data_IF_579977261113
#
_entry.id   IF_579977261113
#
_cell.length_a   1.000
_cell.length_b   1.000
_cell.length_c   1.000
_cell.angle_alpha   90.00
_cell.angle_beta   90.00
_cell.angle_gamma   90.00
#
_symmetry.space_group_name_H-M   'P 1'
#
loop_
_entity.id
_entity.type
_entity.pdbx_description
1 polymer ?
#
# COMPACT_ATOMS: atom_id res chain seq x y z
N UNK A 1 56.17 4.11 -66.39
CA UNK A 1 55.21 4.81 -65.51
C UNK A 1 53.34 4.64 -66.58
N UNK A 2 52.68 4.42 -65.65
CA UNK A 2 50.73 3.83 -66.21
C UNK A 2 50.42 2.92 -64.93
N UNK A 3 49.61 3.21 -63.86
CA UNK A 3 48.52 2.87 -63.24
C UNK A 3 47.92 1.79 -62.66
N UNK A 4 48.19 1.99 -61.58
CA UNK A 4 47.45 0.96 -60.78
C UNK A 4 45.90 1.40 -60.60
N UNK A 5 45.00 0.42 -60.71
CA UNK A 5 43.55 0.99 -60.81
C UNK A 5 43.31 -0.17 -59.80
N UNK A 6 42.31 0.55 -58.83
CA UNK A 6 41.27 0.07 -57.84
C UNK A 6 41.24 -1.22 -57.17
N UNK A 7 40.69 -1.13 -55.98
CA UNK A 7 39.20 -1.28 -55.43
C UNK A 7 39.28 -3.12 -54.59
N UNK A 8 39.16 -2.07 -53.22
CA UNK A 8 38.28 -2.96 -52.26
C UNK A 8 37.88 -4.65 -52.11
N UNK A 9 38.45 -4.69 -50.66
CA UNK A 9 37.81 -5.91 -50.18
C UNK A 9 36.33 -5.73 -49.54
N UNK A 10 35.49 -6.14 -50.04
CA UNK A 10 34.05 -6.37 -49.18
C UNK A 10 33.82 -7.93 -49.16
N UNK A 11 33.84 -7.62 -47.22
CA UNK A 11 33.91 -8.79 -46.30
C UNK A 11 32.29 -9.24 -46.73
N UNK A 12 32.27 -10.51 -47.52
CA UNK A 12 30.62 -11.03 -47.61
C UNK A 12 29.84 -10.98 -46.37
N UNK A 13 28.74 -10.57 -46.48
CA UNK A 13 27.56 -10.18 -45.44
C UNK A 13 26.65 -11.78 -45.04
N UNK A 14 26.83 -11.80 -43.85
CA UNK A 14 26.72 -12.55 -42.64
C UNK A 14 25.29 -13.52 -42.80
N UNK A 15 24.45 -13.37 -44.20
CA UNK A 15 23.53 -13.65 -44.94
C UNK A 15 23.13 -15.44 -45.03
N UNK A 16 24.41 -16.26 -45.28
CA UNK A 16 24.40 -17.39 -45.80
C UNK A 16 24.05 -18.77 -44.82
N UNK A 17 24.34 -18.19 -43.46
CA UNK A 17 24.05 -19.24 -41.96
C UNK A 17 22.96 -19.43 -41.77
N UNK A 18 21.79 -18.70 -42.10
CA UNK A 18 20.68 -18.93 -41.65
C UNK A 18 19.51 -19.77 -43.05
N UNK A 19 20.33 -21.15 -43.70
CA UNK A 19 19.63 -21.81 -44.64
C UNK A 19 19.32 -22.97 -43.67
N UNK A 20 19.94 -23.52 -42.47
CA UNK A 20 19.64 -24.82 -41.92
C UNK A 20 18.25 -24.93 -40.71
N UNK A 21 17.55 -24.11 -40.77
CA UNK A 21 16.35 -23.98 -39.90
C UNK A 21 15.16 -24.77 -40.36
N UNK A 22 14.65 -26.28 -40.35
CA UNK A 22 13.15 -26.30 -41.14
C UNK A 22 12.05 -25.63 -41.35
N UNK A 23 11.79 -25.24 -41.70
CA UNK A 23 10.48 -24.96 -42.01
C UNK A 23 9.20 -24.75 -40.75
N UNK A 24 9.21 -25.92 -40.41
CA UNK A 24 8.08 -25.83 -39.58
C UNK A 24 8.37 -25.06 -37.87
N UNK A 25 9.65 -24.32 -37.97
CA UNK A 25 10.08 -23.92 -36.60
C UNK A 25 10.28 -22.28 -37.20
N UNK A 26 9.52 -22.21 -38.11
CA UNK A 26 10.22 -20.42 -38.36
C UNK A 26 8.55 -20.15 -38.01
N UNK A 27 7.95 -19.62 -36.89
CA UNK A 27 7.07 -18.52 -36.59
C UNK A 27 7.67 -17.43 -36.70
N UNK A 28 7.11 -16.48 -37.72
CA UNK A 28 7.82 -14.99 -37.73
C UNK A 28 7.74 -14.38 -36.70
N UNK A 29 8.55 -13.17 -36.33
CA UNK A 29 8.39 -12.55 -35.55
C UNK A 29 6.90 -12.08 -34.88
N UNK A 30 6.69 -11.42 -35.69
CA UNK A 30 5.30 -10.98 -35.33
C UNK A 30 4.64 -12.11 -34.62
N UNK A 31 4.08 -13.47 -35.33
CA UNK A 31 3.47 -14.18 -34.84
C UNK A 31 4.22 -14.64 -33.13
N UNK A 32 5.18 -14.53 -32.87
CA UNK A 32 6.07 -14.54 -31.44
C UNK A 32 5.54 -13.47 -30.94
N UNK A 33 5.33 -12.30 -31.31
CA UNK A 33 5.21 -11.19 -30.07
C UNK A 33 3.80 -11.52 -29.85
N UNK A 34 2.73 -11.63 -31.14
CA UNK A 34 1.40 -11.78 -30.72
C UNK A 34 1.08 -13.45 -29.74
N UNK A 35 1.94 -14.35 -29.70
CA UNK A 35 2.16 -15.12 -28.61
C UNK A 35 2.40 -14.58 -27.07
N UNK A 36 3.50 -13.72 -27.19
CA UNK A 36 3.75 -13.50 -26.00
C UNK A 36 3.08 -12.42 -25.29
N UNK A 37 2.28 -11.95 -26.95
CA UNK A 37 1.07 -10.94 -25.44
C UNK A 37 -0.07 -11.84 -25.10
N UNK A 38 -0.46 -12.48 -25.96
CA UNK A 38 -1.60 -13.88 -25.74
C UNK A 38 -1.35 -14.34 -24.59
N UNK A 39 0.16 -14.49 -24.32
CA UNK A 39 0.89 -15.24 -22.45
C UNK A 39 0.59 -14.28 -21.53
N UNK A 40 0.93 -13.23 -21.95
CA UNK A 40 1.01 -12.43 -21.02
C UNK A 40 -0.86 -11.50 -20.16
N UNK A 41 -1.54 -11.98 -21.32
CA UNK A 41 -2.97 -11.23 -21.40
C UNK A 41 -3.59 -12.81 -20.47
N UNK A 42 -2.97 -13.98 -21.02
CA UNK A 42 -3.31 -15.51 -20.29
C UNK A 42 -3.56 -15.42 -18.89
N UNK A 43 -2.46 -14.63 -18.69
CA UNK A 43 -1.40 -14.83 -17.05
C UNK A 43 -2.16 -13.72 -16.36
N UNK A 44 -3.16 -12.31 -16.93
CA UNK A 44 -3.58 -11.34 -16.50
C UNK A 44 -4.85 -11.99 -16.25
N UNK A 45 -5.63 -13.31 -16.04
CA UNK A 45 -6.64 -14.00 -15.49
C UNK A 45 -6.83 -13.47 -14.35
N UNK A 46 -7.86 -12.75 -13.88
CA UNK A 46 -8.08 -11.68 -12.57
C UNK A 46 -7.20 -13.00 -11.27
N UNK A 47 -5.65 -12.82 -11.20
CA UNK A 47 -5.88 -13.72 -9.45
C UNK A 47 -6.59 -13.10 -8.28
N UNK A 48 -7.53 -13.43 -8.20
CA UNK A 48 -8.33 -13.33 -6.81
C UNK A 48 -7.19 -12.70 -6.07
N UNK A 49 -7.57 -11.59 -5.24
CA UNK A 49 -6.84 -10.80 -4.36
C UNK A 49 -6.38 -11.81 -3.05
N UNK A 50 -4.92 -12.39 -3.02
CA UNK A 50 -4.98 -13.43 -2.08
C UNK A 50 -5.52 -12.46 -0.48
N UNK A 51 -5.23 -12.79 0.89
CA UNK A 51 -5.82 -12.84 2.31
C UNK A 51 -4.31 -11.39 2.39
N UNK A 52 -4.93 -10.30 2.62
CA UNK A 52 -4.04 -8.96 3.38
C UNK A 52 -2.88 -9.85 4.36
N UNK A 53 -1.63 -9.72 4.04
CA UNK A 53 -0.73 -9.77 5.52
C UNK A 53 -0.17 -8.93 6.03
N UNK A 54 -0.65 -8.75 7.07
CA UNK A 54 -0.48 -8.51 8.48
C UNK A 54 1.05 -8.65 9.01
N UNK A 55 1.78 -7.74 9.84
CA UNK A 55 2.89 -8.53 10.22
C UNK A 55 2.95 -7.89 11.67
N UNK A 56 3.09 -8.46 12.94
CA UNK A 56 3.13 -7.87 14.33
C UNK A 56 4.71 -7.51 14.34
N UNK A 57 4.37 -6.09 15.53
CA UNK A 57 5.87 -5.83 15.56
C UNK A 57 6.35 -6.23 15.94
N UNK A 58 6.75 -7.42 17.51
CA UNK A 58 7.85 -8.21 17.41
C UNK A 58 8.59 -8.62 16.01
N UNK A 59 7.56 -9.48 15.18
CA UNK A 59 8.30 -9.85 13.82
C UNK A 59 9.12 -8.73 13.11
N UNK A 60 8.69 -7.32 12.92
CA UNK A 60 9.33 -6.42 13.06
C UNK A 60 10.62 -6.23 12.95
N UNK A 61 10.92 -6.04 14.69
CA UNK A 61 11.60 -5.86 15.30
C UNK A 61 12.64 -6.88 15.15
N UNK A 62 12.56 -8.33 15.24
CA UNK A 62 13.35 -9.23 15.09
C UNK A 62 14.21 -9.09 13.06
N UNK A 63 13.28 -9.08 12.73
CA UNK A 63 13.91 -8.68 11.32
C UNK A 63 14.85 -7.21 11.13
N UNK A 64 14.51 -6.23 11.90
CA UNK A 64 15.50 -5.00 12.06
C UNK A 64 16.94 -5.19 12.62
N UNK A 65 16.54 -6.49 14.76
CA UNK A 65 17.72 -6.80 14.87
C UNK A 65 18.64 -7.86 14.13
N UNK A 66 17.86 -9.02 13.11
CA UNK A 66 18.82 -9.57 12.45
C UNK A 66 19.54 -8.61 11.56
N UNK A 67 19.27 -7.54 10.94
CA UNK A 67 20.15 -6.85 9.98
C UNK A 67 21.46 -5.56 11.18
N UNK A 68 20.50 -5.77 12.12
CA UNK A 68 21.89 -5.16 12.85
C UNK A 68 23.32 -6.06 13.15
N UNK A 69 22.57 -7.09 13.15
CA UNK A 69 23.55 -8.69 13.44
C UNK A 69 24.68 -8.67 11.74
N UNK A 70 24.09 -7.71 10.76
CA UNK A 70 24.71 -8.11 9.68
C UNK A 70 24.37 -9.40 9.13
N UNK A 71 22.80 -10.02 9.09
CA UNK A 71 22.56 -10.44 8.50
C UNK A 71 21.84 -10.52 6.68
N UNK A 72 22.31 -11.04 6.06
CA UNK A 72 21.74 -10.50 4.88
C UNK A 72 20.33 -10.32 4.40
N UNK A 73 19.76 -9.41 3.87
CA UNK A 73 18.19 -9.26 3.68
C UNK A 73 17.71 -10.27 2.98
N UNK A 74 18.28 -11.23 1.84
CA UNK A 74 17.33 -12.39 1.19
C UNK A 74 17.57 -13.31 2.22
N UNK A 75 18.04 -13.38 2.93
CA UNK A 75 18.08 -14.73 4.13
C UNK A 75 16.85 -14.41 5.11
N UNK A 76 16.85 -13.20 5.63
CA UNK A 76 15.84 -12.45 6.40
C UNK A 76 14.38 -13.13 5.87
N UNK A 77 14.41 -12.36 4.35
CA UNK A 77 13.28 -12.67 4.04
C UNK A 77 12.69 -13.91 3.88
N UNK A 78 13.81 -15.30 3.35
CA UNK A 78 12.86 -16.28 3.39
C UNK A 78 13.12 -17.24 4.81
N UNK A 79 14.00 -16.89 5.90
CA UNK A 79 13.76 -17.30 6.92
C UNK A 79 12.01 -16.78 7.61
N UNK A 80 11.73 -15.59 7.44
CA UNK A 80 10.44 -14.82 8.16
C UNK A 80 9.63 -15.23 6.88
N UNK A 81 9.45 -15.36 5.88
CA UNK A 81 8.00 -15.65 5.03
C UNK A 81 8.05 -13.99 5.17
N UNK A 82 8.68 -13.02 5.34
CA UNK A 82 8.73 -11.72 4.13
C UNK A 82 8.95 -11.15 3.45
N UNK A 83 8.12 -10.43 2.57
CA UNK A 83 8.97 -10.18 1.03
C UNK A 83 10.00 -8.68 1.41
N UNK A 84 11.34 -9.13 0.22
CA UNK A 84 12.18 -8.21 0.89
C UNK A 84 11.84 -6.58 0.62
N UNK A 85 10.78 -6.25 -0.26
CA UNK A 85 9.97 -4.95 -0.23
C UNK A 85 9.95 -4.39 1.43
N UNK A 86 9.14 -5.18 2.29
CA UNK A 86 8.81 -4.77 3.38
C UNK A 86 9.68 -4.25 4.66
N UNK A 87 11.19 -5.80 4.29
CA UNK A 87 12.27 -5.71 5.17
C UNK A 87 12.80 -4.06 4.90
N UNK A 88 13.30 -3.89 3.26
CA UNK A 88 13.67 -2.54 3.15
C UNK A 88 12.81 -1.60 3.20
N UNK A 89 11.86 -1.43 3.55
CA UNK A 89 11.05 -0.56 4.09
C UNK A 89 10.84 0.25 5.67
N UNK A 90 11.21 -0.82 6.07
CA UNK A 90 11.34 -1.41 8.12
C UNK A 90 12.69 -0.24 8.23
N UNK A 91 14.01 -1.21 7.45
CA UNK A 91 15.21 -0.76 7.45
C UNK A 91 15.54 0.89 7.63
N UNK A 92 14.77 1.30 6.24
CA UNK A 92 14.36 3.10 6.06
C UNK A 92 13.40 3.65 7.18
N UNK A 93 12.28 3.31 7.19
CA UNK A 93 11.07 3.74 8.25
C UNK A 93 11.08 3.51 9.68
N UNK A 94 11.64 2.53 10.03
CA UNK A 94 11.26 1.69 10.99
C UNK A 94 10.24 1.02 10.74
N UNK A 95 9.94 -0.11 11.76
CA UNK A 95 8.70 -0.61 12.52
C UNK A 95 7.29 0.09 12.80
N UNK A 96 7.65 1.31 12.77
CA UNK A 96 6.24 1.69 13.50
C UNK A 96 5.44 2.46 12.55
N UNK A 97 4.42 2.78 12.99
CA UNK A 97 3.88 3.79 11.61
C UNK A 97 3.92 5.14 11.96
N UNK A 98 4.53 6.01 11.39
CA UNK A 98 4.61 7.29 11.31
C UNK A 98 3.08 8.11 11.77
N UNK A 99 3.22 8.83 12.73
CA UNK A 99 2.85 9.71 13.69
C UNK A 99 1.81 10.73 12.11
N UNK A 100 0.10 10.88 12.35
CA UNK A 100 -0.25 11.32 11.46
C UNK A 100 -0.40 11.01 10.07
N UNK A 101 -0.29 9.97 9.54
CA UNK A 101 0.08 9.20 8.61
C UNK A 101 -1.98 8.51 8.27
N UNK A 102 -2.81 8.67 8.99
CA UNK A 102 -4.15 9.17 8.97
C UNK A 102 -4.56 9.78 7.51
N UNK A 103 -6.03 9.71 7.65
CA UNK A 103 -7.15 10.41 7.05
C UNK A 103 -6.56 12.27 7.86
N UNK A 104 -6.75 12.92 7.49
CA UNK A 104 -7.17 13.85 8.32
C UNK A 104 -8.56 14.41 8.83
N UNK A 105 -9.13 15.53 9.56
CA UNK A 105 -10.20 15.66 10.18
C UNK A 105 -10.99 16.68 8.83
N UNK A 106 -11.94 16.53 8.58
CA UNK A 106 -12.38 17.30 7.38
C UNK A 106 -12.73 19.01 8.39
N UNK A 107 -13.11 18.98 9.52
CA UNK A 107 -12.82 20.01 10.41
C UNK A 107 -12.22 19.67 11.39
N UNK A 108 -11.43 20.05 12.16
CA UNK A 108 -10.80 20.16 12.95
C UNK A 108 -11.46 20.59 14.44
N UNK A 109 -11.89 22.50 13.71
CA UNK A 109 -12.30 23.03 14.52
C UNK A 109 -13.76 22.71 15.50
N UNK A 110 -14.92 21.84 13.94
CA UNK A 110 -16.28 21.20 14.23
C UNK A 110 -16.07 20.05 15.57
N UNK A 111 -14.87 19.37 15.18
CA UNK A 111 -14.63 17.89 15.88
C UNK A 111 -14.06 19.15 17.65
N UNK A 112 -13.47 19.79 17.82
CA UNK A 112 -13.17 20.41 18.99
C UNK A 112 -14.50 20.86 19.36
N UNK A 113 -15.36 21.94 18.80
CA UNK A 113 -16.49 22.36 19.57
C UNK A 113 -17.74 21.26 19.86
N UNK A 114 -17.84 20.51 18.97
CA UNK A 114 -18.42 19.13 18.97
C UNK A 114 -18.10 18.46 20.78
N UNK A 115 -16.17 18.13 20.61
CA UNK A 115 -16.04 17.43 21.98
C UNK A 115 -16.29 17.99 23.00
N UNK A 116 -16.13 19.58 23.21
CA UNK A 116 -16.01 20.30 24.01
C UNK A 116 -17.56 20.16 24.45
N UNK A 117 -18.56 20.28 23.84
CA UNK A 117 -20.40 20.41 23.96
C UNK A 117 -20.33 18.63 24.32
N UNK A 118 -20.03 17.63 23.92
CA UNK A 118 -20.25 16.37 24.62
C UNK A 118 -19.79 16.21 26.06
N UNK A 119 -18.96 16.79 26.42
CA UNK A 119 -17.99 16.66 27.81
C UNK A 119 -19.04 17.63 28.61
N UNK A 120 -19.35 18.64 28.16
CA UNK A 120 -20.46 19.56 29.15
C UNK A 120 -21.21 18.63 29.29
N UNK A 121 -22.12 18.36 27.94
CA UNK A 121 -23.10 17.77 27.90
C UNK A 121 -23.19 16.24 29.39
N UNK A 122 -22.09 15.58 29.10
CA UNK A 122 -21.86 14.51 30.01
C UNK A 122 -21.90 14.89 31.85
N UNK A 123 -21.28 15.93 31.88
CA UNK A 123 -20.83 16.92 33.00
C UNK A 123 -22.22 17.38 33.54
N UNK A 124 -23.44 17.79 33.35
CA UNK A 124 -24.34 18.34 33.26
C UNK A 124 -25.52 17.17 33.55
N UNK A 125 -25.73 16.40 32.58
CA UNK A 125 -26.59 15.69 32.43
C UNK A 125 -26.40 14.16 33.52
N UNK A 126 -25.64 14.13 33.98
CA UNK A 126 -24.62 12.91 34.25
C UNK A 126 -24.88 11.52 33.36
N UNK A 127 -25.36 11.82 32.04
CA UNK A 127 -25.61 10.57 31.05
C UNK A 127 -25.28 10.65 30.02
N UNK A 128 -25.00 9.97 29.46
CA UNK A 128 -23.77 9.48 28.18
C UNK A 128 -24.58 9.98 27.13
N UNK A 129 -24.17 10.78 26.26
CA UNK A 129 -24.21 11.26 24.84
C UNK A 129 -24.53 10.16 23.85
N UNK A 130 -25.64 9.88 23.07
CA UNK A 130 -26.08 8.91 22.26
C UNK A 130 -25.27 9.48 20.81
N UNK A 131 -25.31 8.29 20.09
CA UNK A 131 -24.30 8.07 18.99
C UNK A 131 -25.17 9.07 17.94
N UNK A 132 -26.63 8.66 18.14
CA UNK A 132 -27.34 10.02 17.11
C UNK A 132 -27.12 11.05 17.07
N UNK A 133 -27.48 11.76 18.84
CA UNK A 133 -27.28 12.92 19.24
C UNK A 133 -25.90 13.32 19.13
N UNK A 134 -24.68 13.00 18.57
CA UNK A 134 -23.16 13.29 18.25
C UNK A 134 -23.48 13.61 16.49
N UNK A 135 -24.42 12.76 15.77
CA UNK A 135 -24.41 12.86 14.53
C UNK A 135 -25.21 13.96 14.25
N UNK A 136 -26.49 14.35 14.56
CA UNK A 136 -27.34 15.26 14.61
C UNK A 136 -26.42 17.03 14.94
N UNK A 137 -25.89 16.53 16.19
CA UNK A 137 -25.12 17.89 16.49
C UNK A 137 -23.56 18.20 15.36
N UNK A 138 -23.61 17.14 15.13
CA UNK A 138 -22.57 17.70 14.21
C UNK A 138 -22.45 18.03 12.81
N UNK A 139 -23.62 17.77 12.41
CA UNK A 139 -24.59 17.82 11.12
C UNK A 139 -24.73 19.31 11.40
N UNK A 140 -24.57 20.08 12.41
CA UNK A 140 -25.86 21.42 13.00
C UNK A 140 -24.44 22.53 13.05
N UNK A 141 -23.14 22.01 13.53
CA UNK A 141 -21.62 22.56 13.73
C UNK A 141 -20.98 22.73 12.34
N UNK A 142 -21.34 21.89 11.26
CA UNK A 142 -20.60 21.96 10.21
C UNK A 142 -20.75 22.94 9.44
N UNK A 143 -19.81 23.51 8.74
CA UNK A 143 -19.56 24.78 8.09
C UNK A 143 -20.09 24.84 6.57
N UNK A 144 -21.35 25.28 5.81
CA UNK A 144 -22.00 25.83 4.71
C UNK A 144 -21.19 25.33 3.65
N UNK A 145 -21.18 24.69 2.78
CA UNK A 145 -20.82 23.82 1.59
C UNK A 145 -19.99 22.89 1.82
N UNK A 146 -19.87 22.09 2.85
CA UNK A 146 -18.89 21.02 3.13
C UNK A 146 -20.03 19.63 3.30
N UNK A 147 -19.42 18.90 2.31
CA UNK A 147 -20.30 17.59 2.39
C UNK A 147 -19.42 16.36 3.35
N UNK A 148 -20.30 17.03 4.53
CA UNK A 148 -19.91 16.14 6.08
C UNK A 148 -21.50 15.30 5.75
N UNK A 149 -21.34 13.96 6.36
CA UNK A 149 -22.58 12.95 6.43
C UNK A 149 -22.67 12.40 7.45
N UNK A 150 -21.84 12.65 8.80
CA UNK A 150 -21.61 12.49 10.01
C UNK A 150 -21.90 10.88 10.23
N UNK A 151 -20.98 9.96 9.03
CA UNK A 151 -21.40 8.52 9.07
C UNK A 151 -20.76 7.50 10.36
N UNK A 152 -21.91 6.83 10.36
CA UNK A 152 -21.35 5.73 11.94
C UNK A 152 -19.79 5.28 11.98
N UNK A 153 -19.63 5.65 10.99
CA UNK A 153 -17.95 5.09 10.93
C UNK A 153 -16.82 6.43 11.13
N UNK A 154 -17.36 7.49 11.03
CA UNK A 154 -16.70 8.80 11.35
C UNK A 154 -17.08 9.08 13.11
N UNK A 155 -18.25 8.95 13.55
CA UNK A 155 -18.97 8.99 14.88
C UNK A 155 -18.22 8.31 16.05
N UNK A 156 -18.25 6.72 15.19
CA UNK A 156 -17.17 5.70 16.40
C UNK A 156 -15.92 6.02 16.28
N UNK A 157 -15.19 6.67 15.31
CA UNK A 157 -13.88 7.70 15.41
C UNK A 157 -13.49 8.15 16.50
N UNK A 158 -14.93 9.34 16.22
CA UNK A 158 -14.87 10.83 17.06
C UNK A 158 -15.21 10.61 18.67
N UNK A 159 -15.64 9.65 18.72
CA UNK A 159 -15.78 8.91 20.28
C UNK A 159 -14.73 8.23 21.33
N UNK A 160 -13.97 7.63 20.23
CA UNK A 160 -12.93 6.75 20.19
C UNK A 160 -11.55 8.01 20.65
N UNK A 161 -12.17 9.02 20.04
CA UNK A 161 -10.48 10.49 19.72
C UNK A 161 -11.09 10.75 21.02
N UNK A 162 -11.71 10.90 21.22
CA UNK A 162 -12.30 12.05 22.40
C UNK A 162 -12.34 11.14 23.82
N UNK A 163 -12.88 10.16 23.82
CA UNK A 163 -12.74 9.17 24.84
C UNK A 163 -14.26 9.51 26.02
N UNK A 164 -15.23 9.35 24.73
CA UNK A 164 -16.38 10.03 25.08
C UNK A 164 -17.07 8.84 25.64
N UNK A 165 -16.36 7.69 25.93
CA UNK A 165 -17.07 6.21 26.42
C UNK A 165 -15.83 5.47 27.80
N UNK A 166 -16.67 6.04 29.00
CA UNK A 166 -15.84 5.03 29.73
C UNK A 166 -15.78 3.25 29.49
N UNK A 167 -15.01 2.71 29.04
CA UNK A 167 -15.01 1.59 29.21
C UNK A 167 -15.16 0.98 30.31
N UNK A 168 -16.39 -0.05 30.74
CA UNK A 168 -16.71 -0.74 32.19
C UNK A 168 -16.42 -1.50 32.55
N UNK A 169 -14.77 -2.49 31.44
CA UNK A 169 -14.22 -3.62 31.30
C UNK A 169 -12.81 -3.11 32.38
N UNK A 170 -12.95 -2.08 32.63
CA UNK A 170 -11.55 -2.33 33.55
C UNK A 170 -11.53 -2.21 34.96
N UNK A 171 -12.46 -2.67 35.95
CA UNK A 171 -12.71 -2.54 37.05
C UNK A 171 -12.33 -4.13 37.83
N UNK A 172 -11.33 -4.65 37.14
CA UNK A 172 -10.53 -5.45 38.30
C UNK A 172 -9.13 -5.54 38.17
N UNK A 173 -9.24 -4.74 39.43
CA UNK A 173 -7.76 -4.74 40.41
C UNK A 173 -7.89 -3.75 41.46
#
# INVERSE_FOLDING_TARGET
MITLHFFYNMEKPICEKFQLIPVKFRKNLCQRVRDIKAKQQRKKKKKERGKYRSYSLSLKICALKWIEEGIDERTISDKLDIPLKNIRRWKKQGPFRKQGCGRKSIDLEMEQKLAAWCHETIRNTNKRVSRAMIQTQALKMIKQGVDFKASKGWTDKFVRKYKLIRNKRISKS
#
